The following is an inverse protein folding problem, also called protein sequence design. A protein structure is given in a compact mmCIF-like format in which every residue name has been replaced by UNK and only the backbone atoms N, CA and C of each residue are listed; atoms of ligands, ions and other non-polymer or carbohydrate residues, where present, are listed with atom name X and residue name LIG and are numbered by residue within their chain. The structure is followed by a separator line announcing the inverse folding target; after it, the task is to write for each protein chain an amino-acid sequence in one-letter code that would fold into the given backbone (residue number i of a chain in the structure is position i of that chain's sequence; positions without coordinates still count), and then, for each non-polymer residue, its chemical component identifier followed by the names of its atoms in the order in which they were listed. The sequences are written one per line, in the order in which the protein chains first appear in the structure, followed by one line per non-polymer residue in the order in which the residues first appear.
data_IF_235713972834
#
_entry.id   IF_235713972834
#
_cell.length_a   1.000
_cell.length_b   1.000
_cell.length_c   1.000
_cell.angle_alpha   90.00
_cell.angle_beta   90.00
_cell.angle_gamma   90.00
#
_symmetry.space_group_name_H-M   'P 1'
#
loop_
_entity.id
_entity.type
_entity.pdbx_description
1 polymer ?
#
# COMPACT_ATOMS: atom_id res chain seq x y z
N UNK A 1 19.38 -64.82 -15.28
CA UNK A 1 20.65 -64.64 -15.30
C UNK A 1 21.22 -63.70 -15.70
N UNK A 2 21.35 -63.02 -14.52
CA UNK A 2 21.75 -61.16 -14.56
C UNK A 2 23.38 -61.04 -14.43
N UNK A 3 23.63 -60.10 -16.01
CA UNK A 3 25.30 -59.89 -16.41
C UNK A 3 25.26 -58.85 -15.57
N UNK A 4 26.09 -59.38 -14.24
CA UNK A 4 26.74 -58.15 -13.45
C UNK A 4 28.11 -57.37 -14.22
N UNK A 5 28.08 -56.30 -13.94
CA UNK A 5 29.26 -55.12 -14.34
C UNK A 5 30.67 -55.28 -15.19
N UNK A 6 30.47 -54.03 -15.91
CA UNK A 6 31.70 -53.72 -16.67
C UNK A 6 32.17 -52.24 -16.24
N UNK A 7 31.14 -52.27 -14.95
CA UNK A 7 31.94 -50.58 -14.32
C UNK A 7 33.29 -50.86 -13.69
N UNK A 8 34.32 -51.98 -13.48
CA UNK A 8 35.18 -52.02 -12.69
C UNK A 8 36.76 -50.97 -13.62
N UNK A 9 36.66 -51.10 -14.99
CA UNK A 9 37.85 -50.63 -16.03
C UNK A 9 37.99 -49.42 -15.86
N UNK A 10 37.05 -48.09 -15.74
CA UNK A 10 37.22 -47.10 -15.68
C UNK A 10 38.17 -46.14 -14.30
N UNK A 11 37.52 -46.78 -13.29
CA UNK A 11 38.26 -46.50 -11.72
C UNK A 11 39.74 -46.87 -11.78
N UNK A 12 39.97 -48.13 -12.50
CA UNK A 12 41.67 -48.26 -12.65
C UNK A 12 42.28 -47.36 -13.18
N UNK A 13 42.09 -46.81 -14.92
CA UNK A 13 42.55 -46.06 -15.72
C UNK A 13 43.11 -44.78 -15.06
N UNK A 14 42.17 -44.30 -14.29
CA UNK A 14 42.17 -42.51 -13.55
C UNK A 14 43.58 -43.09 -12.43
N UNK A 15 43.41 -43.83 -11.77
CA UNK A 15 44.38 -43.60 -10.43
C UNK A 15 45.81 -43.99 -10.52
N UNK A 16 46.01 -44.25 -12.02
CA UNK A 16 47.41 -44.15 -12.31
C UNK A 16 48.17 -43.12 -12.30
N UNK A 17 49.55 -43.36 -11.66
CA UNK A 17 50.44 -42.25 -11.61
C UNK A 17 51.26 -41.74 -12.53
N UNK A 18 51.22 -40.70 -13.30
CA UNK A 18 52.07 -40.57 -14.02
C UNK A 18 53.44 -39.39 -13.79
N UNK A 19 54.50 -40.17 -13.69
CA UNK A 19 55.62 -39.24 -13.69
C UNK A 19 56.15 -38.21 -14.66
N UNK A 20 56.09 -37.12 -14.41
CA UNK A 20 56.21 -35.76 -15.27
C UNK A 20 57.76 -35.01 -14.75
N UNK A 21 58.90 -35.69 -15.35
CA UNK A 21 60.27 -34.93 -14.87
C UNK A 21 60.58 -33.68 -16.56
N UNK A 22 60.67 -32.70 -15.87
CA UNK A 22 61.26 -31.36 -16.55
C UNK A 22 62.70 -31.60 -16.17
N UNK A 23 63.68 -31.57 -18.05
CA UNK A 23 64.84 -31.86 -18.21
C UNK A 23 65.44 -31.18 -18.84
N UNK A 24 66.42 -30.06 -18.54
CA UNK A 24 67.38 -29.36 -19.09
C UNK A 24 67.38 -29.40 -20.23
N UNK A 25 67.89 -29.30 -21.38
CA UNK A 25 67.97 -29.60 -22.53
C UNK A 25 69.55 -29.82 -23.07
N UNK A 26 70.13 -28.92 -22.48
CA UNK A 26 71.31 -28.67 -22.61
C UNK A 26 72.07 -29.68 -21.58
N UNK A 27 72.19 -29.66 -20.54
CA UNK A 27 72.54 -30.29 -19.44
C UNK A 27 72.63 -31.71 -19.39
N UNK A 28 70.78 -32.31 -19.54
CA UNK A 28 70.20 -33.37 -19.53
C UNK A 28 69.56 -33.83 -17.88
N UNK A 29 70.09 -32.74 -17.60
CA UNK A 29 69.85 -32.53 -15.65
C UNK A 29 68.53 -32.55 -15.63
N UNK A 30 68.06 -33.38 -14.54
CA UNK A 30 66.14 -33.46 -13.84
C UNK A 30 66.16 -32.33 -13.38
N UNK A 31 65.86 -31.33 -13.37
CA UNK A 31 65.08 -29.96 -12.68
C UNK A 31 63.84 -30.17 -11.68
N UNK A 32 63.34 -30.59 -12.20
CA UNK A 32 62.20 -30.98 -11.14
C UNK A 32 61.33 -32.47 -11.51
N UNK A 33 60.67 -32.64 -10.52
CA UNK A 33 59.94 -34.42 -10.99
C UNK A 33 59.02 -34.56 -9.97
N UNK A 34 57.76 -34.36 -10.46
CA UNK A 34 56.46 -34.52 -10.13
C UNK A 34 55.11 -36.06 -10.72
N UNK A 35 54.76 -36.53 -9.80
CA UNK A 35 53.64 -37.58 -9.82
C UNK A 35 52.17 -36.85 -10.06
N UNK A 36 51.71 -36.79 -10.97
CA UNK A 36 50.78 -36.02 -11.66
C UNK A 36 49.57 -37.22 -11.52
N UNK A 37 48.59 -37.40 -11.23
CA UNK A 37 47.25 -38.83 -11.69
C UNK A 37 46.27 -37.62 -12.71
N UNK A 38 45.83 -38.10 -13.19
CA UNK A 38 44.37 -37.97 -14.26
C UNK A 38 43.76 -37.12 -13.11
N UNK A 39 43.10 -37.82 -11.75
CA UNK A 39 42.11 -37.84 -10.78
C UNK A 39 42.42 -35.95 -10.03
N UNK A 40 44.11 -35.93 -9.92
CA UNK A 40 44.29 -34.74 -9.34
C UNK A 40 44.85 -33.64 -10.18
N UNK A 41 45.06 -33.87 -11.54
CA UNK A 41 44.61 -32.96 -12.72
C UNK A 41 42.93 -32.21 -12.36
N UNK A 42 42.53 -33.04 -12.65
CA UNK A 42 41.07 -33.00 -12.30
C UNK A 42 40.29 -31.77 -11.00
N UNK A 43 41.00 -32.45 -10.25
CA UNK A 43 40.66 -31.76 -8.69
C UNK A 43 41.03 -30.56 -8.76
N UNK A 44 42.34 -29.82 -9.42
CA UNK A 44 42.77 -29.12 -9.53
C UNK A 44 41.80 -27.71 -10.62
N UNK A 45 41.03 -28.71 -11.62
CA UNK A 45 40.25 -27.90 -12.20
C UNK A 45 39.20 -27.89 -11.27
N UNK A 46 38.32 -28.60 -11.09
CA UNK A 46 37.62 -28.34 -9.84
C UNK A 46 37.52 -27.70 -8.97
N UNK A 47 38.63 -27.79 -8.08
CA UNK A 47 38.45 -26.14 -7.04
C UNK A 47 38.75 -25.64 -7.58
N UNK A 48 39.61 -24.99 -8.72
CA UNK A 48 39.52 -23.76 -9.54
C UNK A 48 38.22 -23.15 -9.92
N UNK A 49 37.85 -24.07 -10.47
CA UNK A 49 36.00 -23.47 -10.88
C UNK A 49 35.31 -23.13 -9.61
N UNK A 50 35.35 -24.13 -8.39
CA UNK A 50 34.33 -23.98 -7.46
C UNK A 50 35.10 -22.83 -6.61
N UNK A 51 36.24 -22.56 -6.10
CA UNK A 51 36.95 -20.87 -6.06
C UNK A 51 36.37 -19.92 -7.04
N UNK A 52 36.14 -19.69 -8.09
CA UNK A 52 35.63 -19.05 -9.37
C UNK A 52 34.47 -18.85 -9.03
N UNK A 53 33.66 -19.95 -8.69
CA UNK A 53 32.14 -20.07 -8.59
C UNK A 53 31.73 -19.35 -7.22
N UNK A 54 32.29 -19.79 -5.87
CA UNK A 54 32.49 -19.15 -4.35
C UNK A 54 32.27 -17.98 -4.69
N UNK A 55 33.71 -17.28 -5.15
CA UNK A 55 33.94 -15.88 -5.07
C UNK A 55 33.00 -15.49 -5.74
N UNK A 56 32.03 -15.21 -7.29
CA UNK A 56 31.06 -14.91 -7.92
C UNK A 56 29.94 -14.70 -6.82
N UNK A 57 29.16 -15.92 -6.56
CA UNK A 57 28.19 -16.24 -5.47
C UNK A 57 28.12 -15.22 -4.17
N UNK A 58 29.59 -15.21 -3.62
CA UNK A 58 30.14 -14.22 -2.74
C UNK A 58 29.82 -12.85 -2.89
N UNK A 59 29.81 -12.40 -3.84
CA UNK A 59 29.99 -11.04 -4.15
C UNK A 59 28.67 -10.84 -4.54
N UNK A 60 27.74 -11.86 -4.71
CA UNK A 60 26.12 -11.41 -5.42
C UNK A 60 25.42 -11.35 -4.15
N UNK A 61 25.51 -12.11 -2.86
CA UNK A 61 25.08 -11.96 -2.07
C UNK A 61 25.64 -11.00 -0.64
N UNK A 62 27.09 -10.75 -0.94
CA UNK A 62 27.20 -9.56 0.36
C UNK A 62 27.27 -8.15 -0.41
N UNK A 63 27.28 -7.72 -1.98
CA UNK A 63 26.48 -6.77 -2.12
C UNK A 63 25.17 -6.92 -2.81
N UNK A 64 25.13 -5.28 -2.67
CA UNK A 64 23.32 -5.64 -2.88
C UNK A 64 22.86 -5.39 -4.37
N UNK A 65 23.95 -5.80 -5.34
CA UNK A 65 23.91 -5.62 -6.81
C UNK A 65 22.60 -6.33 -7.34
N UNK A 66 21.87 -7.39 -6.57
CA UNK A 66 20.71 -8.45 -6.90
C UNK A 66 19.57 -7.01 -7.00
N UNK A 67 19.83 -5.98 -5.89
CA UNK A 67 18.73 -5.32 -6.01
C UNK A 67 18.69 -3.87 -7.46
N UNK A 68 19.50 -3.74 -8.28
CA UNK A 68 19.17 -3.65 -9.20
C UNK A 68 18.88 -4.05 -10.43
N UNK A 69 18.32 -5.65 -10.29
CA UNK A 69 17.63 -5.99 -11.19
C UNK A 69 16.50 -6.14 -10.79
N UNK A 70 15.78 -5.33 -11.89
CA UNK A 70 14.02 -5.27 -11.69
C UNK A 70 13.60 -6.88 -12.20
N UNK A 71 13.20 -6.89 -10.89
CA UNK A 71 11.77 -7.87 -10.21
C UNK A 71 12.33 -8.60 -8.94
N UNK A 72 13.27 -8.32 -8.48
CA UNK A 72 13.56 -8.75 -7.09
C UNK A 72 14.00 -8.40 -5.73
N UNK A 73 12.68 -7.28 -5.86
CA UNK A 73 12.49 -6.59 -4.91
C UNK A 73 11.84 -7.35 -3.68
N UNK A 74 12.70 -7.48 -2.34
CA UNK A 74 11.62 -8.28 -1.68
C UNK A 74 10.75 -7.51 -0.81
N UNK A 75 9.54 -8.30 -0.99
CA UNK A 75 7.97 -7.70 -0.78
C UNK A 75 7.56 -6.68 0.38
N UNK A 76 8.92 -7.43 1.48
CA UNK A 76 8.89 -6.25 2.57
C UNK A 76 9.27 -4.59 2.41
N UNK A 77 10.41 -4.56 1.35
CA UNK A 77 10.96 -3.38 0.78
C UNK A 77 9.65 -2.53 -0.62
N UNK A 78 9.16 -3.52 -1.00
CA UNK A 78 7.64 -2.81 -1.99
C UNK A 78 6.90 -2.68 -1.15
N UNK A 79 6.17 -2.93 -0.02
CA UNK A 79 5.06 -2.58 0.90
C UNK A 79 5.80 -1.39 1.50
N UNK A 80 6.94 -1.05 1.98
CA UNK A 80 7.38 0.19 2.40
C UNK A 80 7.54 1.33 1.75
N UNK A 81 8.11 1.00 0.58
CA UNK A 81 7.87 1.83 -0.55
C UNK A 81 6.62 2.17 -1.02
N UNK A 82 5.71 1.87 -1.28
CA UNK A 82 4.26 2.03 -1.64
C UNK A 82 3.69 2.80 -0.26
N UNK A 83 4.16 2.27 1.05
CA UNK A 83 3.63 3.22 2.30
C UNK A 83 4.23 4.42 2.32
N UNK A 84 5.59 4.72 1.95
CA UNK A 84 6.28 5.91 2.20
C UNK A 84 5.69 6.43 1.03
N UNK A 85 5.09 5.95 -0.33
CA UNK A 85 4.96 6.85 -1.10
C UNK A 85 3.28 7.80 -0.92
N UNK A 86 2.84 7.00 -0.32
CA UNK A 86 1.10 6.96 0.48
C UNK A 86 1.70 8.10 1.28
N UNK A 87 2.50 8.34 2.19
CA UNK A 87 2.99 9.11 3.05
C UNK A 87 3.15 10.17 2.48
N UNK A 88 4.39 10.32 1.53
CA UNK A 88 4.74 11.19 0.71
C UNK A 88 3.95 12.57 -0.41
N UNK A 89 3.07 11.63 -0.37
CA UNK A 89 1.43 12.57 -1.12
C UNK A 89 0.84 12.70 -0.61
N UNK A 90 0.23 12.20 0.35
CA UNK A 90 -0.33 12.80 1.57
C UNK A 90 0.47 14.29 2.33
N UNK A 91 1.60 14.25 2.46
CA UNK A 91 2.17 15.51 3.36
C UNK A 91 2.42 16.31 2.10
N UNK A 92 2.70 15.96 1.05
CA UNK A 92 2.95 16.89 -0.36
C UNK A 92 1.21 17.65 -0.14
N UNK A 93 -0.03 17.26 -0.27
CA UNK A 93 -1.39 18.35 -0.29
C UNK A 93 -1.47 18.83 1.17
N UNK A 94 -0.72 18.42 1.93
CA UNK A 94 -0.74 19.44 2.77
C UNK A 94 0.22 20.56 3.46
N UNK A 95 1.24 20.29 2.42
CA UNK A 95 2.37 21.52 2.28
C UNK A 95 1.66 22.38 1.09
N UNK A 96 1.06 22.09 -0.16
CA UNK A 96 0.46 22.73 -0.97
C UNK A 96 -0.43 23.67 -0.52
N UNK A 97 -1.53 23.04 0.38
CA UNK A 97 -2.34 24.01 1.27
C UNK A 97 -1.86 24.71 2.09
N UNK A 98 -1.02 24.67 2.38
CA UNK A 98 -0.30 25.51 3.82
C UNK A 98 0.59 27.20 3.05
N UNK A 99 1.18 26.35 1.81
CA UNK A 99 1.98 27.23 0.77
C UNK A 99 0.48 28.13 0.51
N UNK A 100 -0.24 27.51 -0.54
CA UNK A 100 -1.55 28.67 -0.66
C UNK A 100 -2.17 29.31 0.48
N UNK A 101 -2.58 28.69 1.77
CA UNK A 101 -2.54 29.63 2.98
C UNK A 101 -1.84 30.93 2.87
N UNK A 102 -0.65 30.85 2.87
CA UNK A 102 0.56 31.78 3.69
C UNK A 102 0.43 32.68 2.49
N UNK A 103 0.62 32.59 1.27
CA UNK A 103 0.34 33.27 0.45
C UNK A 103 -0.85 34.30 0.28
N UNK A 104 -2.29 33.43 0.52
CA UNK A 104 -3.51 34.56 0.83
C UNK A 104 -2.92 35.17 1.78
N UNK A 105 -2.38 35.04 2.99
CA UNK A 105 -2.06 35.58 4.32
C UNK A 105 -1.07 36.71 3.79
N UNK A 106 -0.26 36.29 3.11
CA UNK A 106 0.78 37.76 2.51
C UNK A 106 0.19 38.64 1.64
N UNK A 107 -0.64 38.67 0.45
CA UNK A 107 -1.64 39.39 -0.44
C UNK A 107 -2.42 39.56 0.71
N UNK A 108 -3.10 39.33 1.20
CA UNK A 108 -4.03 40.65 2.52
C UNK A 108 -2.91 41.22 3.25
N UNK A 109 -2.19 40.88 3.87
CA UNK A 109 -1.31 42.29 4.67
C UNK A 109 -0.92 43.17 3.18
N UNK A 110 -0.39 42.63 2.10
CA UNK A 110 -0.17 43.55 0.96
C UNK A 110 -1.02 44.63 0.20
N UNK A 111 -2.44 43.99 0.72
CA UNK A 111 -3.23 45.16 -0.06
C UNK A 111 -3.82 43.85 -1.63
N UNK A 112 -2.44 43.08 -2.34
CA UNK A 112 -3.31 43.05 -3.52
C UNK A 112 -4.10 41.93 -3.32
N UNK A 113 -5.31 41.98 -2.94
CA UNK A 113 -6.34 40.51 -2.44
C UNK A 113 -7.27 41.14 -3.95
N UNK A 114 -6.97 39.91 -5.01
CA UNK A 114 -8.10 39.76 -6.26
C UNK A 114 -9.07 39.45 -5.60
N UNK A 115 -10.20 40.65 -5.42
CA UNK A 115 -11.56 40.04 -5.05
C UNK A 115 -12.48 38.47 -6.06
N UNK A 116 -12.48 38.41 -6.61
CA UNK A 116 -12.56 37.05 -7.72
C UNK A 116 -12.22 36.33 -7.13
N UNK A 117 -12.04 35.75 -5.45
CA UNK A 117 -11.80 34.81 -4.85
C UNK A 117 -13.48 34.18 -4.24
N UNK A 118 -13.80 35.46 -3.92
CA UNK A 118 -15.83 34.73 -3.55
C UNK A 118 -16.33 34.10 -4.28
N UNK A 119 -16.07 32.39 -4.68
CA UNK A 119 -16.81 32.21 -5.19
C UNK A 119 -18.16 31.47 -4.82
N UNK A 120 -18.66 32.65 -5.17
CA UNK A 120 -20.50 32.14 -5.05
C UNK A 120 -20.36 30.42 -5.34
N UNK A 121 -21.70 29.67 -4.89
CA UNK A 121 -21.49 28.38 -4.41
C UNK A 121 -21.85 27.87 -5.80
N UNK A 122 -22.56 28.73 -6.99
CA UNK A 122 -23.41 28.55 -7.96
C UNK A 122 -21.69 28.46 -9.15
N UNK A 123 -21.03 28.97 -8.58
CA UNK A 123 -19.57 28.69 -9.66
C UNK A 123 -18.82 27.08 -9.68
N UNK A 124 -18.76 26.97 -8.40
CA UNK A 124 -18.55 25.24 -8.74
C UNK A 124 -18.98 24.49 -9.90
N UNK A 125 -20.71 24.87 -9.63
CA UNK A 125 -21.91 23.89 -10.20
C UNK A 125 -21.00 24.09 -12.23
N UNK A 126 -20.27 25.02 -12.56
CA UNK A 126 -20.41 25.03 -13.73
C UNK A 126 -19.38 24.95 -14.10
N UNK A 127 -17.97 25.35 -13.52
CA UNK A 127 -16.84 24.72 -13.50
C UNK A 127 -17.01 23.09 -13.67
N UNK A 128 -17.57 22.55 -13.39
CA UNK A 128 -17.43 20.67 -13.10
C UNK A 128 -17.94 20.52 -14.67
N UNK A 129 -18.65 21.09 -15.47
CA UNK A 129 -19.27 21.09 -16.58
C UNK A 129 -17.95 20.53 -17.73
N UNK A 130 -17.20 21.73 -17.39
CA UNK A 130 -16.45 21.59 -18.52
C UNK A 130 -15.32 20.48 -18.32
N UNK A 131 -14.93 20.13 -17.49
CA UNK A 131 -13.79 18.95 -17.17
C UNK A 131 -13.93 17.39 -17.31
N UNK A 132 -15.72 17.20 -17.80
CA UNK A 132 -15.86 16.02 -17.81
C UNK A 132 -15.32 15.10 -19.50
N UNK A 133 -14.33 14.72 -19.50
CA UNK A 133 -13.99 14.04 -20.66
C UNK A 133 -14.77 13.49 -21.19
N UNK A 134 -15.09 13.18 -22.64
CA UNK A 134 -16.24 12.74 -23.44
C UNK A 134 -16.51 11.15 -22.70
N UNK A 135 -17.21 10.37 -22.51
CA UNK A 135 -17.78 9.73 -21.81
C UNK A 135 -17.28 8.68 -22.88
N UNK A 136 -16.54 7.58 -23.15
CA UNK A 136 -16.08 6.22 -23.54
C UNK A 136 -17.32 5.62 -23.92
N UNK A 137 -17.48 4.49 -25.24
CA UNK A 137 -18.39 4.14 -25.76
C UNK A 137 -18.37 3.20 -24.77
N UNK A 138 -17.65 2.28 -24.26
CA UNK A 138 -17.94 1.14 -23.36
C UNK A 138 -18.62 1.79 -22.22
N UNK A 139 -18.38 2.55 -21.63
CA UNK A 139 -19.20 3.36 -20.56
C UNK A 139 -21.00 3.67 -20.31
N UNK A 140 -20.96 4.39 -22.26
CA UNK A 140 -22.23 4.46 -22.13
C UNK A 140 -23.26 2.90 -22.86
N UNK A 141 -22.37 2.31 -23.12
CA UNK A 141 -22.85 0.46 -23.06
C UNK A 141 -23.13 -0.22 -21.57
N UNK A 142 -22.25 0.41 -20.64
CA UNK A 142 -22.15 -0.26 -19.46
C UNK A 142 -23.93 0.65 -18.49
N UNK A 143 -23.90 1.94 -18.70
CA UNK A 143 -24.87 2.45 -18.13
C UNK A 143 -26.08 2.67 -18.96
N UNK A 144 -26.40 2.16 -20.38
CA UNK A 144 -27.81 1.77 -20.68
C UNK A 144 -28.03 -0.02 -20.73
N UNK A 145 -26.74 -0.82 -20.20
CA UNK A 145 -27.23 -1.99 -19.80
C UNK A 145 -27.81 -1.72 -18.13
N UNK A 146 -27.39 -0.80 -17.34
CA UNK A 146 -27.83 -0.81 -16.09
C UNK A 146 -29.16 -0.55 -15.90
N UNK A 147 -29.09 0.70 -16.48
CA UNK A 147 -30.67 1.45 -16.90
C UNK A 147 -31.54 0.77 -17.80
N UNK A 148 -31.18 -0.14 -18.19
CA UNK A 148 -31.84 -1.35 -18.59
C UNK A 148 -32.36 -2.62 -17.80
N UNK A 149 -31.47 -2.93 -16.34
CA UNK A 149 -31.93 -3.42 -15.47
C UNK A 149 -32.41 -2.89 -14.48
N UNK A 150 -32.16 -1.36 -13.80
CA UNK A 150 -32.37 -1.04 -12.98
C UNK A 150 -34.04 -0.06 -13.29
N UNK A 151 -34.76 -0.50 -14.75
CA UNK A 151 -35.88 0.35 -15.17
C UNK A 151 -37.05 -0.42 -14.59
N UNK A 152 -36.84 -1.95 -14.19
CA UNK A 152 -37.94 -2.67 -13.55
C UNK A 152 -37.39 -2.78 -12.01
N UNK A 153 -36.37 -2.63 -11.61
CA UNK A 153 -36.33 -2.25 -9.75
C UNK A 153 -36.95 -1.23 -9.18
N UNK A 154 -38.07 -1.46 -9.08
CA UNK A 154 -39.31 -0.39 -8.14
C UNK A 154 -38.72 -0.04 -6.65
N UNK A 155 -37.01 0.41 -6.36
CA UNK A 155 -36.92 0.53 -5.77
C UNK A 155 -37.29 2.63 -5.78
N UNK A 156 -38.25 2.74 -5.95
CA UNK A 156 -38.48 4.31 -5.80
C UNK A 156 -37.91 5.19 -4.80
N UNK A 157 -36.52 5.67 -5.61
CA UNK A 157 -35.75 6.74 -4.49
C UNK A 157 -36.96 8.01 -4.25
N UNK A 158 -38.10 7.82 -4.06
CA UNK A 158 -38.61 8.89 -3.72
C UNK A 158 -39.02 8.47 -2.40
N UNK A 159 -38.25 8.69 -1.46
CA UNK A 159 -38.57 8.82 -0.13
C UNK A 159 -39.44 9.52 0.31
N UNK A 160 -40.90 9.93 -0.01
CA UNK A 160 -42.00 10.21 1.00
C UNK A 160 -41.05 9.37 2.42
N UNK A 161 -40.81 9.99 3.22
CA UNK A 161 -40.36 9.63 4.80
C UNK A 161 -41.79 9.28 5.10
N UNK A 162 -42.31 8.20 4.81
CA UNK A 162 -43.02 7.72 5.63
C UNK A 162 -42.78 7.13 6.94
N UNK A 163 -42.93 8.11 7.92
CA UNK A 163 -42.38 8.43 9.21
C UNK A 163 -43.26 7.39 10.09
N UNK A 164 -44.91 7.33 9.31
CA UNK A 164 -45.15 5.51 9.80
C UNK A 164 -44.30 4.40 10.24
N UNK A 165 -43.40 4.83 9.56
CA UNK A 165 -42.79 2.99 9.96
C UNK A 165 -41.50 3.51 10.78
N UNK A 166 -40.59 4.63 11.05
CA UNK A 166 -39.69 4.76 11.94
C UNK A 166 -39.62 4.43 13.58
N UNK A 167 -39.38 3.68 13.99
CA UNK A 167 -39.67 3.50 14.91
C UNK A 167 -38.32 3.82 16.17
N UNK A 168 -38.31 4.71 16.65
CA UNK A 168 -37.29 5.54 17.32
C UNK A 168 -37.11 4.71 18.88
N UNK A 169 -35.93 4.76 19.36
CA UNK A 169 -35.87 4.00 21.09
C UNK A 169 -35.17 5.22 21.52
N UNK A 170 -35.72 5.51 22.91
CA UNK A 170 -35.71 6.23 23.94
C UNK A 170 -33.52 5.59 23.85
N UNK A 171 -33.24 6.91 24.04
CA UNK A 171 -31.49 7.04 24.47
C UNK A 171 -31.12 6.55 25.76
N UNK A 172 -31.56 6.81 26.79
CA UNK A 172 -31.70 6.28 27.78
C UNK A 172 -33.06 6.69 28.58
N UNK A 173 -32.97 6.04 30.12
CA UNK A 173 -33.88 6.78 31.19
C UNK A 173 -33.84 7.57 32.58
N UNK A 174 -34.53 8.67 31.89
CA UNK A 174 -34.65 9.73 32.72
C UNK A 174 -35.25 11.10 32.52
N UNK A 175 -35.40 12.25 32.99
CA UNK A 175 -36.57 13.22 33.25
C UNK A 175 -36.11 14.19 32.24
N UNK A 176 -36.89 14.69 31.56
CA UNK A 176 -36.83 16.03 30.39
C UNK A 176 -36.52 17.24 31.38
N UNK A 177 -35.48 17.61 31.36
CA UNK A 177 -34.81 19.08 32.42
C UNK A 177 -35.06 20.63 31.19
N UNK A 178 -34.72 20.39 29.80
CA UNK A 178 -35.00 21.26 29.25
C UNK A 178 -35.81 20.86 27.53
N UNK A 179 -36.42 21.50 27.18
CA UNK A 179 -36.76 21.17 25.93
C UNK A 179 -36.33 22.13 24.44
N UNK A 180 -36.59 21.43 23.33
CA UNK A 180 -36.19 22.56 21.80
C UNK A 180 -36.65 23.60 22.15
N UNK A 181 -36.18 24.64 22.05
CA UNK A 181 -37.08 26.30 21.90
C UNK A 181 -35.54 26.76 20.75
N UNK A 182 -36.14 27.30 19.28
CA UNK A 182 -35.70 27.77 18.72
C UNK A 182 -35.14 29.16 18.83
N UNK A 183 -35.87 30.03 19.37
CA UNK A 183 -35.53 31.60 20.30
C UNK A 183 -34.41 31.43 21.04
N UNK A 184 -34.38 30.68 21.98
CA UNK A 184 -33.20 30.89 22.99
C UNK A 184 -32.04 29.86 22.22
N UNK A 185 -31.86 29.62 21.05
CA UNK A 185 -30.94 28.35 20.31
C UNK A 185 -30.60 27.06 20.86
N UNK A 186 -31.48 26.88 21.97
CA UNK A 186 -31.45 25.28 22.30
C UNK A 186 -32.19 24.41 21.41
N UNK A 187 -31.67 23.82 20.46
CA UNK A 187 -31.89 23.14 19.63
C UNK A 187 -31.64 21.16 19.78
N UNK A 188 -31.67 21.04 20.76
CA UNK A 188 -32.09 19.88 21.78
C UNK A 188 -32.97 19.83 22.90
N UNK A 189 -33.08 18.23 23.53
CA UNK A 189 -33.52 17.97 24.95
C UNK A 189 -32.77 17.56 25.56
N UNK A 190 -32.67 17.87 26.69
CA UNK A 190 -31.61 17.89 28.05
C UNK A 190 -32.65 16.89 28.59
N UNK A 191 -31.77 15.80 29.42
CA UNK A 191 -32.32 14.58 30.09
C UNK A 191 -31.65 14.32 30.72
N UNK A 192 -31.88 14.70 32.46
CA UNK A 192 -31.49 14.32 33.96
C UNK A 192 -31.41 12.80 33.81
N UNK A 193 -30.11 11.96 33.78
CA UNK A 193 -30.28 10.60 34.18
C UNK A 193 -29.70 10.04 35.55
N UNK A 194 -29.39 8.81 35.92
CA UNK A 194 -28.66 8.69 36.94
C UNK A 194 -27.27 8.72 36.35
N UNK A 195 -26.63 8.87 37.27
CA UNK A 195 -24.60 8.90 36.75
C UNK A 195 -24.49 7.30 36.87
N UNK A 196 -23.73 6.86 34.98
CA UNK A 196 -23.44 5.98 34.84
C UNK A 196 -24.40 5.04 33.94
N UNK A 197 -25.48 5.82 33.64
CA UNK A 197 -26.89 5.01 32.68
C UNK A 197 -26.12 4.82 31.86
N UNK A 198 -26.57 4.02 30.73
CA UNK A 198 -26.16 3.56 29.82
C UNK A 198 -26.94 4.30 28.66
N UNK A 199 -26.32 4.54 27.66
CA UNK A 199 -26.84 5.50 26.23
C UNK A 199 -26.91 5.00 24.77
N UNK A 200 -28.06 4.34 24.93
CA UNK A 200 -28.43 3.79 23.10
C UNK A 200 -28.60 4.86 22.17
N UNK A 201 -28.39 4.34 20.93
CA UNK A 201 -28.75 5.17 19.73
C UNK A 201 -30.18 4.80 19.78
N UNK A 202 -30.73 6.52 19.36
CA UNK A 202 -32.16 6.48 18.57
C UNK A 202 -32.90 5.68 18.00
N UNK A 203 -31.58 5.26 16.74
CA UNK A 203 -32.47 4.64 15.40
C UNK A 203 -30.88 4.04 15.07
N UNK A 204 -30.88 3.05 14.02
CA UNK A 204 -29.82 2.18 13.49
C UNK A 204 -28.78 3.34 12.38
N UNK A 205 -28.10 3.59 12.54
CA UNK A 205 -26.85 4.95 12.17
C UNK A 205 -25.54 4.56 12.10
N UNK A 206 -24.80 5.29 11.33
CA UNK A 206 -23.26 5.10 11.49
C UNK A 206 -22.62 6.39 12.17
N UNK A 207 -21.55 6.34 13.32
CA UNK A 207 -21.13 6.92 13.94
C UNK A 207 -19.63 8.23 12.79
N UNK A 208 -20.28 9.01 12.71
CA UNK A 208 -19.57 9.98 12.39
C UNK A 208 -18.50 10.78 12.66
N UNK A 209 -18.73 11.42 14.37
CA UNK A 209 -18.35 12.08 15.42
C UNK A 209 -18.36 11.23 16.71
N UNK A 210 -17.11 11.17 17.23
CA UNK A 210 -17.01 10.95 18.59
C UNK A 210 -15.53 11.40 19.26
N UNK A 211 -16.09 12.55 20.24
CA UNK A 211 -15.03 13.63 20.36
C UNK A 211 -15.03 14.14 22.05
N UNK A 212 -14.35 14.73 22.65
CA UNK A 212 -14.56 15.40 23.50
C UNK A 212 -14.15 16.66 23.35
N UNK A 213 -15.29 18.12 24.00
CA UNK A 213 -15.18 19.02 23.81
C UNK A 213 -15.05 19.89 25.34
N UNK A 214 -14.50 20.86 25.31
CA UNK A 214 -14.51 21.31 27.03
C UNK A 214 -15.82 22.10 27.21
N UNK A 215 -16.82 22.65 26.35
CA UNK A 215 -18.22 23.45 26.55
C UNK A 215 -19.07 22.29 26.60
N UNK A 216 -19.08 20.91 26.01
CA UNK A 216 -20.13 20.05 25.89
C UNK A 216 -20.03 18.83 26.70
N UNK A 217 -18.65 18.56 27.07
CA UNK A 217 -17.68 17.03 27.57
C UNK A 217 -18.21 16.03 26.29
N UNK A 218 -18.39 14.92 26.54
CA UNK A 218 -18.39 14.30 25.29
C UNK A 218 -19.49 14.13 24.50
N UNK A 219 -19.06 13.80 23.14
CA UNK A 219 -19.91 13.91 21.90
C UNK A 219 -20.17 12.90 21.65
N UNK A 220 -20.63 12.23 20.72
CA UNK A 220 -21.44 11.56 19.65
C UNK A 220 -22.25 11.98 18.61
N UNK A 221 -21.80 12.01 17.31
CA UNK A 221 -22.85 12.47 16.28
C UNK A 221 -23.09 10.79 15.50
N UNK A 222 -24.43 10.50 14.96
CA UNK A 222 -24.66 9.64 14.26
C UNK A 222 -25.58 10.09 13.06
N UNK A 223 -25.14 9.65 11.67
CA UNK A 223 -25.68 9.58 10.87
C UNK A 223 -26.89 8.22 10.47
N UNK A 224 -28.30 9.06 10.07
CA UNK A 224 -29.17 7.39 9.87
C UNK A 224 -29.54 7.22 8.57
#
# INVERSE_FOLDING_TARGET
MAKKKRKKSFWKDIRFKYRLTILNENTLEEVAKLRVSKFNGLSVLFTTLFLVFFIVSSILVLTPLKNYLPGYLNSEVRAEIVNNALRLDSLQEVVEKQHLYIANIQDIFKGEVKLDTLISIDSLTTMRIDSIKERSERENAFIEAYEEREKYNLSSFTANLDLGGIQLFRPTSGIITGHYDAETKHYGVDLAAPSNESIVAVLDGVVILSTYTADTGYLIQLQH
#
